data_IF_701020530245
#
_entry.id   IF_701020530245
#
_cell.length_a   1.000
_cell.length_b   1.000
_cell.length_c   1.000
_cell.angle_alpha   90.00
_cell.angle_beta   90.00
_cell.angle_gamma   90.00
#
_symmetry.space_group_name_H-M   'P 1'
#
loop_
_entity.id
_entity.type
_entity.pdbx_description
1 polymer ?
#
# COMPACT_ATOMS: atom_id res chain seq x y z
N UNK A 1 1.75 -11.66 13.68
CA UNK A 1 0.85 -10.17 13.62
C UNK A 1 1.90 -8.80 14.07
N UNK A 2 1.96 -8.16 12.76
CA UNK A 2 2.48 -6.69 13.61
C UNK A 2 1.88 -5.73 14.22
N UNK A 3 2.37 -5.52 15.38
CA UNK A 3 1.72 -4.82 16.33
C UNK A 3 1.10 -3.45 15.63
N UNK A 4 0.21 -3.04 15.45
CA UNK A 4 -0.96 -1.81 15.04
C UNK A 4 -1.23 -0.95 16.30
N UNK A 5 -0.96 0.00 16.36
CA UNK A 5 -1.39 1.00 16.78
C UNK A 5 -1.88 2.47 16.62
N UNK A 6 -2.88 2.82 17.13
CA UNK A 6 -4.29 3.46 16.05
C UNK A 6 -3.68 4.87 17.53
N UNK A 7 -3.28 5.59 17.29
CA UNK A 7 -2.84 7.14 17.95
C UNK A 7 -4.62 8.24 17.23
N UNK A 8 -5.62 7.57 17.39
CA UNK A 8 -6.99 8.25 17.52
C UNK A 8 -6.99 9.64 17.43
N UNK A 9 -7.08 10.40 16.71
CA UNK A 9 -7.06 11.81 16.48
C UNK A 9 -7.62 13.22 17.32
N UNK A 10 -6.92 12.60 18.78
CA UNK A 10 -6.87 13.46 19.92
C UNK A 10 -5.33 13.61 20.11
N UNK A 11 -5.06 14.46 20.88
CA UNK A 11 -3.77 14.41 21.67
C UNK A 11 -3.59 13.56 23.08
N UNK A 12 -2.16 12.86 22.64
CA UNK A 12 -2.10 11.60 24.03
C UNK A 12 -2.19 12.41 25.35
N UNK A 13 -2.53 11.94 26.41
CA UNK A 13 -2.50 12.99 27.50
C UNK A 13 -1.28 12.96 28.29
N UNK A 14 -0.35 11.70 28.29
CA UNK A 14 0.89 10.96 28.80
C UNK A 14 1.83 10.70 27.16
N UNK A 15 3.17 10.61 27.69
CA UNK A 15 3.71 10.17 26.82
C UNK A 15 3.59 8.65 26.95
N UNK A 16 3.74 7.93 25.83
CA UNK A 16 3.94 6.29 25.44
C UNK A 16 5.12 6.14 24.73
N UNK A 17 5.43 4.91 25.38
CA UNK A 17 6.66 4.33 25.28
C UNK A 17 6.49 2.41 24.98
N UNK A 18 6.74 2.03 23.66
CA UNK A 18 6.41 0.79 23.83
C UNK A 18 7.22 -0.20 22.79
N UNK A 19 7.30 -1.53 23.29
CA UNK A 19 8.36 -2.53 22.40
C UNK A 19 8.15 -3.92 22.28
N UNK A 20 8.04 -4.00 20.93
CA UNK A 20 7.34 -5.37 20.73
C UNK A 20 8.58 -6.21 20.11
N UNK A 21 8.71 -7.51 20.34
CA UNK A 21 9.23 -8.90 19.86
C UNK A 21 8.47 -9.06 18.66
N UNK A 22 8.13 -9.05 17.47
CA UNK A 22 8.13 -9.49 16.47
C UNK A 22 9.08 -10.44 15.49
N UNK A 23 8.11 -11.89 15.55
CA UNK A 23 8.36 -12.99 15.05
C UNK A 23 8.25 -13.06 13.51
N UNK A 24 9.52 -12.75 12.53
CA UNK A 24 9.61 -12.74 11.17
C UNK A 24 9.21 -14.23 10.50
N UNK A 25 9.37 -15.35 11.11
CA UNK A 25 9.31 -16.40 10.21
C UNK A 25 7.37 -16.19 10.47
N UNK A 26 6.85 -15.50 10.88
CA UNK A 26 5.43 -15.12 10.60
C UNK A 26 4.85 -14.19 9.98
N UNK A 27 5.74 -13.16 9.63
CA UNK A 27 5.57 -11.73 9.48
C UNK A 27 7.05 -11.42 8.78
N UNK A 28 6.92 -10.79 7.15
CA UNK A 28 7.51 -10.71 6.37
C UNK A 28 8.71 -9.23 6.74
N UNK A 29 9.66 -9.34 6.76
CA UNK A 29 10.47 -8.12 6.86
C UNK A 29 10.03 -6.47 6.42
N UNK A 30 9.47 -7.03 4.84
CA UNK A 30 8.87 -5.99 4.14
C UNK A 30 7.27 -5.52 5.31
N UNK A 31 6.85 -5.87 6.10
CA UNK A 31 5.79 -5.78 6.55
C UNK A 31 5.73 -4.46 8.03
N UNK A 32 7.61 -5.19 8.48
CA UNK A 32 7.67 -4.63 10.43
C UNK A 32 7.48 -3.01 9.65
N UNK A 33 7.36 -1.90 8.62
CA UNK A 33 7.39 -0.58 8.52
C UNK A 33 6.08 -0.22 8.45
N UNK A 34 5.06 -1.62 8.31
CA UNK A 34 3.45 -1.26 7.77
C UNK A 34 2.78 -0.90 9.46
N UNK A 35 2.03 0.16 9.77
CA UNK A 35 1.23 -0.12 10.78
C UNK A 35 0.15 0.79 10.46
N UNK A 36 -0.55 1.32 11.69
CA UNK A 36 -1.97 2.47 11.56
C UNK A 36 -1.43 3.46 11.74
N UNK A 37 -0.42 4.02 12.20
CA UNK A 37 0.07 5.17 13.21
C UNK A 37 -0.25 6.44 12.00
N UNK A 38 -0.61 6.73 12.27
CA UNK A 38 -1.17 7.61 11.02
C UNK A 38 -2.04 7.96 9.51
N UNK A 39 -2.49 8.85 9.20
CA UNK A 39 -3.50 8.56 7.86
C UNK A 39 -2.77 8.27 6.51
N UNK A 40 -2.85 6.58 6.68
CA UNK A 40 -2.41 5.48 5.53
C UNK A 40 -1.30 4.78 5.63
N UNK A 41 -0.58 4.52 7.23
CA UNK A 41 0.54 4.81 7.97
C UNK A 41 1.52 4.80 7.04
N UNK A 42 1.86 6.26 6.39
CA UNK A 42 2.67 6.64 5.54
C UNK A 42 3.99 7.21 6.53
N UNK A 43 4.62 6.58 6.71
CA UNK A 43 5.90 7.29 7.56
C UNK A 43 6.89 8.21 6.68
N UNK A 44 6.91 8.03 5.04
CA UNK A 44 7.74 9.05 4.22
C UNK A 44 6.66 9.07 3.66
N UNK A 45 6.96 10.39 3.53
CA UNK A 45 6.48 11.69 2.89
C UNK A 45 7.32 12.01 1.96
N UNK A 46 7.00 12.15 0.31
CA UNK A 46 7.64 12.89 -0.77
C UNK A 46 8.26 14.02 -0.15
N UNK A 47 7.68 14.99 0.41
CA UNK A 47 8.28 16.30 0.65
C UNK A 47 8.52 16.23 2.19
N UNK A 48 8.51 15.50 3.12
CA UNK A 48 8.85 15.37 4.74
C UNK A 48 10.02 14.48 4.77
N UNK A 49 10.43 14.01 6.26
CA UNK A 49 11.53 13.13 6.46
C UNK A 49 11.36 12.02 6.19
N UNK A 50 12.76 11.60 5.65
CA UNK A 50 12.59 10.46 4.77
C UNK A 50 12.87 9.29 6.31
N UNK A 51 12.79 8.14 6.33
CA UNK A 51 13.30 6.88 7.00
C UNK A 51 14.70 7.35 6.80
N UNK A 52 15.44 7.05 8.54
CA UNK A 52 16.80 6.87 8.18
C UNK A 52 17.63 5.81 8.78
N UNK A 53 18.35 5.05 8.40
CA UNK A 53 19.47 3.54 8.22
C UNK A 53 20.72 3.72 8.56
N UNK A 54 20.81 3.01 9.68
CA UNK A 54 22.27 2.66 10.44
C UNK A 54 22.37 1.57 10.25
N UNK A 55 23.84 0.63 10.23
CA UNK A 55 24.17 -0.47 10.02
C UNK A 55 25.06 -0.46 11.39
N UNK A 56 25.28 -1.77 12.09
CA UNK A 56 26.21 -1.87 13.19
C UNK A 56 26.67 -3.62 12.28
N UNK A 57 27.97 -3.53 12.28
CA UNK A 57 29.05 -4.56 11.87
C UNK A 57 29.59 -5.41 13.26
N UNK A 58 29.25 -6.20 12.69
CA UNK A 58 30.08 -7.43 13.89
C UNK A 58 30.63 -8.71 13.61
N UNK A 59 31.25 -9.38 13.87
CA UNK A 59 32.33 -10.36 13.62
C UNK A 59 31.40 -11.63 14.68
N UNK A 60 32.63 -13.09 13.90
CA UNK A 60 32.16 -14.06 14.85
C UNK A 60 32.25 -14.08 16.14
N UNK A 61 33.46 -13.37 17.10
CA UNK A 61 33.20 -13.24 18.21
C UNK A 61 32.41 -12.00 18.83
N UNK A 62 31.28 -11.79 18.13
CA UNK A 62 30.26 -10.38 18.20
C UNK A 62 30.84 -9.36 18.97
N UNK A 63 32.36 -8.93 17.99
CA UNK A 63 32.86 -7.85 18.53
C UNK A 63 32.99 -6.54 17.30
N UNK A 64 32.49 -5.40 17.52
CA UNK A 64 32.38 -4.55 16.48
C UNK A 64 33.27 -4.45 15.83
N UNK A 65 32.91 -4.45 14.31
CA UNK A 65 34.08 -4.66 13.43
C UNK A 65 33.25 -3.70 12.19
N UNK A 66 34.44 -3.22 10.85
CA UNK A 66 34.01 -2.65 9.83
C UNK A 66 33.44 -3.14 8.78
N UNK A 67 32.68 -2.53 8.05
CA UNK A 67 32.06 -3.16 6.96
C UNK A 67 33.09 -4.47 5.85
N UNK A 68 32.50 -5.66 5.46
CA UNK A 68 33.46 -6.45 4.75
C UNK A 68 34.02 -7.41 5.91
N UNK A 69 34.36 -7.51 6.78
CA UNK A 69 35.36 -7.90 7.97
C UNK A 69 33.92 -8.45 9.04
N UNK A 70 32.63 -8.46 8.66
CA UNK A 70 31.32 -9.07 9.51
C UNK A 70 30.76 -10.16 9.70
N UNK A 71 30.26 -10.81 9.79
CA UNK A 71 29.42 -12.47 10.45
C UNK A 71 28.19 -11.64 10.23
N UNK A 72 27.87 -10.71 11.44
CA UNK A 72 26.39 -10.16 11.29
C UNK A 72 26.45 -8.81 11.03
N UNK A 73 25.32 -8.50 10.63
CA UNK A 73 24.43 -7.12 10.79
C UNK A 73 23.16 -7.05 11.40
N UNK A 74 24.01 -5.82 12.62
CA UNK A 74 22.64 -5.04 13.16
C UNK A 74 22.11 -3.76 12.56
N UNK A 75 20.84 -3.81 12.03
CA UNK A 75 20.21 -2.67 10.99
C UNK A 75 19.14 -1.96 12.02
N UNK A 76 19.24 -0.82 12.33
CA UNK A 76 18.23 0.72 12.61
C UNK A 76 18.00 1.13 11.77
N UNK A 77 15.89 1.12 11.64
CA UNK A 77 15.94 1.97 10.94
C UNK A 77 14.91 2.67 11.86
N UNK A 78 15.06 4.65 11.52
CA UNK A 78 14.57 5.35 12.42
C UNK A 78 12.96 5.79 11.52
N UNK A 79 12.28 5.75 12.00
CA UNK A 79 11.19 6.50 11.10
C UNK A 79 10.67 7.06 12.35
N UNK A 80 10.50 8.92 11.29
CA UNK A 80 9.79 10.15 12.22
C UNK A 80 8.40 10.25 11.93
N UNK A 81 7.53 10.16 12.03
CA UNK A 81 6.13 10.42 11.40
C UNK A 81 6.09 12.09 10.71
N UNK A 82 5.85 12.21 9.56
CA UNK A 82 5.53 13.41 8.84
C UNK A 82 4.33 14.71 9.36
N UNK A 83 3.23 13.54 9.70
CA UNK A 83 2.31 14.95 9.94
C UNK A 83 1.97 14.58 11.62
N UNK A 84 2.54 14.50 12.55
CA UNK A 84 2.75 14.37 13.75
C UNK A 84 2.94 16.03 14.32
N UNK A 85 1.89 16.23 15.28
CA UNK A 85 1.94 17.52 15.72
C UNK A 85 1.87 17.24 17.33
N UNK A 86 3.11 17.87 18.47
CA UNK A 86 4.60 18.43 17.58
C UNK A 86 5.31 17.61 16.59
N UNK A 87 6.23 18.54 15.85
CA UNK A 87 6.85 17.79 14.94
C UNK A 87 7.78 16.76 15.63
N UNK A 88 8.15 15.91 14.83
CA UNK A 88 9.19 14.53 15.61
C UNK A 88 8.42 14.09 16.85
N UNK A 89 6.93 14.22 17.41
CA UNK A 89 6.64 13.66 18.34
C UNK A 89 6.43 12.10 18.60
N UNK A 90 6.22 11.58 17.12
CA UNK A 90 5.85 10.13 16.88
C UNK A 90 6.82 9.58 15.95
N UNK A 91 7.84 9.00 16.76
CA UNK A 91 8.57 8.31 16.17
C UNK A 91 8.85 6.83 16.47
N UNK A 92 9.17 5.49 15.58
CA UNK A 92 9.24 4.20 15.40
C UNK A 92 10.65 3.64 15.07
N UNK A 93 11.01 2.92 15.66
CA UNK A 93 12.51 2.50 15.40
C UNK A 93 12.41 1.07 15.36
N UNK A 94 12.63 0.34 14.34
CA UNK A 94 13.07 -0.85 13.67
C UNK A 94 14.36 -1.56 14.01
N UNK A 95 15.02 -2.87 14.93
CA UNK A 95 16.18 -3.45 15.35
C UNK A 95 15.94 -4.64 14.74
N UNK A 96 17.17 -5.03 13.82
CA UNK A 96 16.66 -6.18 12.76
C UNK A 96 18.37 -6.94 13.25
N UNK A 97 18.66 -8.27 13.47
CA UNK A 97 19.58 -8.79 13.10
C UNK A 97 19.53 -9.69 11.76
N UNK A 98 20.81 -9.45 10.77
CA UNK A 98 20.55 -10.52 9.86
C UNK A 98 22.46 -10.65 9.86
N UNK A 99 22.40 -11.98 9.17
CA UNK A 99 23.79 -13.00 8.78
C UNK A 99 23.81 -12.99 7.39
N UNK A 100 24.96 -13.69 6.50
CA UNK A 100 24.63 -14.96 5.48
C UNK A 100 23.87 -15.45 5.33
N UNK A 101 23.07 -16.10 6.47
CA UNK A 101 21.99 -16.72 6.33
C UNK A 101 20.56 -16.46 6.14
N UNK A 102 20.33 -15.05 6.12
CA UNK A 102 19.00 -14.02 6.68
C UNK A 102 18.95 -13.21 7.59
N UNK A 103 17.59 -13.27 7.62
CA UNK A 103 17.37 -12.45 8.85
C UNK A 103 17.47 -13.44 9.99
N UNK A 104 17.80 -12.80 11.36
CA UNK A 104 16.97 -13.28 12.58
C UNK A 104 15.40 -13.26 12.70
N UNK A 105 14.87 -14.20 13.53
CA UNK A 105 14.09 -14.92 13.88
C UNK A 105 13.15 -13.94 14.53
N UNK A 106 13.84 -13.04 15.33
CA UNK A 106 12.81 -11.73 15.56
C UNK A 106 13.49 -10.17 15.32
N UNK A 107 12.63 -9.76 15.43
CA UNK A 107 13.00 -8.00 14.90
C UNK A 107 12.46 -7.43 16.26
N UNK A 108 13.02 -6.10 16.85
CA UNK A 108 12.91 -5.63 18.03
C UNK A 108 11.97 -3.92 17.32
N UNK A 109 10.82 -3.94 17.02
CA UNK A 109 10.09 -3.03 17.01
C UNK A 109 9.44 -1.63 18.19
N UNK A 110 10.13 -0.74 18.14
CA UNK A 110 9.56 0.02 19.15
C UNK A 110 9.10 1.52 18.71
N UNK A 111 7.98 2.16 19.50
CA UNK A 111 6.91 3.11 19.70
C UNK A 111 7.65 4.40 20.64
N UNK A 112 7.69 5.60 20.50
CA UNK A 112 7.99 6.25 21.64
C UNK A 112 7.42 7.59 20.66
N UNK A 113 5.93 8.06 21.78
CA UNK A 113 5.34 8.84 21.75
C UNK A 113 5.52 9.81 22.29
N UNK A 114 5.30 11.14 22.01
CA UNK A 114 5.65 12.40 22.84
C UNK A 114 4.06 12.50 23.50
N UNK A 115 4.08 13.23 24.75
CA UNK A 115 3.37 13.95 25.28
C UNK A 115 2.15 14.90 24.71
N UNK A 116 1.19 14.84 24.28
CA UNK A 116 0.20 16.17 23.23
C UNK A 116 0.12 15.71 22.03
N UNK A 117 1.04 14.43 21.62
CA UNK A 117 1.33 13.94 20.44
C UNK A 117 0.01 13.66 19.36
N UNK A 118 -0.59 13.58 18.90
CA UNK A 118 -1.26 13.59 17.92
C UNK A 118 -0.50 13.71 16.48
N UNK A 119 -1.51 12.51 15.63
CA UNK A 119 -1.53 12.65 14.05
C UNK A 119 -2.25 13.33 13.38
N UNK A 120 -2.68 13.91 12.61
CA UNK A 120 -3.43 14.69 11.92
C UNK A 120 -3.87 13.58 10.62
N UNK A 121 -5.12 13.40 10.37
CA UNK A 121 -6.12 12.43 9.39
C UNK A 121 -6.30 13.19 8.29
N UNK A 122 -5.07 13.11 7.55
CA UNK A 122 -5.32 13.86 6.18
C UNK A 122 -6.20 12.88 5.39
N UNK A 123 -7.37 12.95 4.32
CA UNK A 123 -7.81 12.63 3.79
C UNK A 123 -6.78 11.71 2.66
N UNK A 124 -7.22 10.45 2.08
CA UNK A 124 -6.53 9.83 1.13
C UNK A 124 -6.97 10.86 -0.07
N UNK A 125 -5.46 11.35 -1.10
CA UNK A 125 -5.86 12.42 -1.90
C UNK A 125 -7.13 11.58 -2.94
N UNK A 126 -7.15 10.62 -2.94
CA UNK A 126 -8.23 10.13 -4.27
C UNK A 126 -9.38 9.75 -3.33
N UNK A 127 -9.72 9.73 -2.22
CA UNK A 127 -11.03 9.55 -1.38
C UNK A 127 -12.23 11.15 -1.54
N UNK A 128 -12.64 11.35 -2.55
CA UNK A 128 -13.39 12.62 -2.63
C UNK A 128 -14.17 12.02 -1.26
N UNK A 129 -15.08 11.13 -0.88
CA UNK A 129 -16.12 11.26 -0.06
C UNK A 129 -15.92 10.08 0.97
N UNK A 130 -14.57 9.42 1.37
CA UNK A 130 -14.64 8.20 2.18
C UNK A 130 -13.77 9.26 3.42
N UNK A 131 -14.54 8.91 4.47
CA UNK A 131 -14.43 9.53 5.95
C UNK A 131 -13.20 8.28 7.09
N UNK A 132 -13.10 7.10 6.26
CA UNK A 132 -12.63 5.75 6.87
C UNK A 132 -11.10 6.29 6.71
N UNK A 133 -10.41 5.55 7.52
CA UNK A 133 -9.28 5.57 7.49
C UNK A 133 -8.91 4.49 6.98
N UNK A 134 -7.69 4.95 5.69
CA UNK A 134 -7.14 4.09 5.03
C UNK A 134 -6.26 3.08 5.66
N UNK A 135 -6.64 2.01 5.56
CA UNK A 135 -5.88 0.44 6.07
C UNK A 135 -5.08 0.29 5.43
N UNK A 136 -3.77 0.58 5.46
CA UNK A 136 -2.36 0.48 4.34
C UNK A 136 -2.67 -1.73 4.95
N UNK A 137 -2.54 -2.01 3.26
CA UNK A 137 -1.70 -3.70 3.12
C UNK A 137 -0.32 -3.65 2.93
N UNK A 138 -0.25 -5.20 3.66
CA UNK A 138 1.35 -5.13 4.09
C UNK A 138 1.64 -5.64 3.00
N UNK A 139 3.29 -4.92 2.45
CA UNK A 139 3.67 -5.33 0.72
C UNK A 139 3.96 -6.53 0.53
N UNK A 140 3.87 -7.71 1.37
CA UNK A 140 4.38 -8.95 1.07
C UNK A 140 2.69 -9.37 0.35
N UNK A 141 1.83 -9.11 0.84
CA UNK A 141 0.34 -9.02 0.11
C UNK A 141 -0.05 -8.50 -1.24
N UNK A 142 0.47 -7.65 -1.32
CA UNK A 142 0.58 -6.35 -2.45
C UNK A 142 1.68 -7.45 -3.47
N UNK A 143 2.46 -8.13 -2.90
CA UNK A 143 3.66 -8.82 -3.90
C UNK A 143 3.09 -9.92 -4.39
N UNK A 144 2.61 -10.52 -3.66
CA UNK A 144 1.86 -11.83 -3.99
C UNK A 144 0.56 -11.36 -4.95
N UNK A 145 -0.28 -10.50 -4.86
CA UNK A 145 -0.90 -10.34 -5.32
C UNK A 145 -0.68 -9.57 -6.83
N UNK A 146 0.63 -8.76 -7.01
CA UNK A 146 1.33 -8.53 -8.03
C UNK A 146 1.49 -10.14 -9.00
N UNK A 147 2.59 -10.74 -8.23
CA UNK A 147 2.78 -11.73 -9.16
C UNK A 147 1.59 -13.05 -9.44
N UNK A 148 0.34 -12.83 -9.14
CA UNK A 148 -0.55 -13.37 -9.15
C UNK A 148 -1.25 -12.80 -10.54
N UNK A 149 -1.43 -11.63 -10.54
CA UNK A 149 -1.95 -10.96 -11.63
C UNK A 149 -0.76 -11.19 -12.88
N UNK A 150 0.26 -10.89 -12.81
CA UNK A 150 1.27 -11.53 -14.07
C UNK A 150 0.93 -12.29 -14.68
N UNK A 151 0.75 -13.87 -13.46
CA UNK A 151 0.59 -15.10 -13.89
C UNK A 151 -0.43 -15.62 -14.31
N UNK A 152 -1.76 -14.45 -14.59
CA UNK A 152 -2.88 -14.93 -14.73
C UNK A 152 -2.88 -14.37 -16.42
N UNK A 153 -2.21 -12.81 -16.60
CA UNK A 153 -1.85 -12.38 -17.97
C UNK A 153 -0.76 -13.14 -18.83
N UNK A 154 0.00 -13.63 -18.22
CA UNK A 154 0.82 -14.75 -18.99
C UNK A 154 0.37 -15.93 -19.63
N UNK A 155 -1.09 -16.51 -18.89
CA UNK A 155 -1.30 -17.51 -19.15
C UNK A 155 -2.45 -17.14 -19.84
N UNK A 156 -3.03 -16.30 -20.22
CA UNK A 156 -4.05 -15.75 -21.12
C UNK A 156 -3.36 -15.30 -22.41
N UNK A 157 -2.12 -14.69 -22.33
CA UNK A 157 -1.52 -14.27 -23.71
C UNK A 157 -0.91 -15.52 -24.21
N UNK A 158 -0.42 -16.52 -23.37
CA UNK A 158 -0.19 -18.25 -23.72
C UNK A 158 -1.30 -18.79 -24.63
N UNK A 159 -2.90 -18.82 -23.73
CA UNK A 159 -4.00 -19.53 -24.44
C UNK A 159 -4.49 -18.95 -25.84
N UNK A 160 -3.87 -17.52 -25.71
CA UNK A 160 -4.58 -16.57 -26.95
C UNK A 160 -4.00 -17.24 -28.24
N UNK A 161 -2.67 -17.19 -28.12
CA UNK A 161 -1.53 -17.81 -28.88
C UNK A 161 -1.05 -19.37 -29.43
N UNK A 162 -2.51 -19.78 -28.49
CA UNK A 162 -2.45 -21.54 -28.91
C UNK A 162 -3.92 -21.43 -29.32
N UNK A 163 -4.26 -20.47 -29.74
CA UNK A 163 -5.81 -20.89 -30.20
C UNK A 163 -5.55 -21.33 -31.47
N UNK A 164 -6.08 -22.57 -32.59
CA UNK A 164 -5.80 -22.24 -33.62
C UNK A 164 -6.78 -21.38 -34.57
N UNK A 165 -5.86 -21.20 -35.46
CA UNK A 165 -5.95 -20.04 -36.93
C UNK A 165 -7.12 -21.11 -36.92
N UNK A 166 -8.44 -20.24 -36.61
CA UNK A 166 -9.55 -21.28 -37.05
C UNK A 166 -9.60 -20.45 -38.69
N UNK A 167 -9.60 -21.24 -39.37
CA UNK A 167 -10.31 -20.52 -41.27
C UNK A 167 -11.39 -19.64 -41.11
N UNK A 168 -10.97 -18.42 -41.64
CA UNK A 168 -12.01 -17.21 -41.50
C UNK A 168 -13.23 -17.93 -41.79
N UNK A 169 -13.92 -18.58 -42.84
CA UNK A 169 -14.82 -19.20 -42.77
C UNK A 169 -15.90 -19.61 -41.94
N UNK A 170 -15.05 -20.36 -41.06
CA UNK A 170 -15.70 -20.85 -39.76
C UNK A 170 -15.98 -20.12 -38.86
N UNK A 171 -15.49 -18.68 -38.69
CA UNK A 171 -16.11 -17.82 -38.11
C UNK A 171 -17.35 -16.87 -38.13
N UNK A 172 -17.81 -16.71 -39.38
CA UNK A 172 -18.47 -16.23 -39.92
C UNK A 172 -19.91 -17.61 -39.98
N UNK A 173 -19.87 -18.57 -40.11
CA UNK A 173 -20.49 -19.58 -40.29
C UNK A 173 -20.98 -19.90 -38.40
N UNK A 174 -20.38 -19.74 -38.02
CA UNK A 174 -20.76 -19.85 -36.44
C UNK A 174 -21.41 -18.39 -35.79
N UNK A 175 -21.43 -17.31 -36.19
CA UNK A 175 -22.02 -16.10 -36.18
C UNK A 175 -22.96 -16.22 -36.47
N UNK A 176 -23.23 -16.62 -38.06
CA UNK A 176 -24.61 -17.03 -38.33
C UNK A 176 -25.67 -17.71 -37.61
N UNK A 177 -25.05 -19.06 -37.33
CA UNK A 177 -26.01 -19.89 -36.53
C UNK A 177 -26.20 -19.56 -35.13
N UNK A 178 -25.80 -18.55 -34.24
CA UNK A 178 -25.91 -17.95 -33.20
C UNK A 178 -27.24 -17.09 -33.15
N UNK A 179 -27.41 -16.10 -34.57
CA UNK A 179 -27.70 -15.18 -34.70
C UNK A 179 -29.86 -16.07 -34.89
N UNK A 180 -29.32 -16.95 -35.47
CA UNK A 180 -31.05 -17.43 -36.07
C UNK A 180 -31.58 -18.60 -35.53
N UNK A 181 -31.38 -18.83 -33.70
CA UNK A 181 -31.92 -18.86 -32.92
C UNK A 181 -32.77 -18.00 -32.09
N UNK A 182 -32.67 -16.85 -31.78
CA UNK A 182 -33.35 -15.85 -31.46
C UNK A 182 -34.70 -15.70 -31.26
N UNK A 183 -35.28 -15.79 -32.71
CA UNK A 183 -36.75 -15.50 -33.03
C UNK A 183 -37.77 -16.84 -32.71
N UNK A 184 -38.19 -16.62 -31.21
CA UNK A 184 -38.86 -16.90 -30.68
C UNK A 184 -39.35 -17.49 -29.19
N UNK A 185 -40.10 -16.02 -28.63
CA UNK A 185 -40.86 -16.51 -27.30
C UNK A 185 -40.60 -15.28 -26.68
N UNK A 186 -41.78 -14.23 -26.56
CA UNK A 186 -42.52 -13.22 -25.98
C UNK A 186 -43.54 -14.41 -24.67
N UNK A 187 -43.43 -14.25 -23.98
CA UNK A 187 -44.56 -13.72 -22.73
C UNK A 187 -44.12 -14.15 -21.19
N UNK A 188 -44.33 -12.88 -20.67
CA UNK A 188 -44.42 -12.84 -18.71
C UNK A 188 -44.00 -14.15 -17.82
N UNK A 189 -43.17 -13.37 -16.81
CA UNK A 189 -43.19 -13.28 -15.78
C UNK A 189 -42.18 -13.22 -14.50
N UNK A 190 -43.08 -12.08 -13.64
CA UNK A 190 -42.18 -12.03 -12.45
C UNK A 190 -40.66 -11.77 -11.68
N UNK A 191 -39.81 -10.45 -11.41
CA UNK A 191 -38.89 -10.52 -10.98
C UNK A 191 -38.32 -11.06 -9.37
N UNK A 192 -37.51 -12.25 -10.49
CA UNK A 192 -37.36 -12.70 -9.36
C UNK A 192 -35.42 -12.22 -8.93
N UNK A 193 -35.77 -11.76 -7.81
CA UNK A 193 -34.42 -11.45 -7.40
C UNK A 193 -33.06 -12.23 -7.74
N UNK A 194 -31.64 -12.17 -8.61
CA UNK A 194 -30.59 -12.28 -8.58
C UNK A 194 -29.75 -11.34 -8.26
N UNK A 195 -28.70 -11.06 -7.44
CA UNK A 195 -27.68 -10.39 -7.20
C UNK A 195 -26.71 -10.40 -8.27
N UNK A 196 -26.54 -9.25 -9.32
CA UNK A 196 -25.79 -8.50 -9.88
C UNK A 196 -24.19 -8.31 -9.34
N UNK A 197 -23.40 -9.19 -9.44
CA UNK A 197 -21.71 -8.39 -9.19
C UNK A 197 -21.37 -8.17 -10.38
N UNK A 198 -21.46 -6.64 -10.49
CA UNK A 198 -20.67 -5.87 -11.66
C UNK A 198 -19.47 -5.98 -11.51
N UNK A 199 -19.06 -6.71 -12.18
CA UNK A 199 -17.55 -6.54 -13.15
C UNK A 199 -17.13 -5.30 -12.98
N UNK A 200 -16.53 -4.65 -12.96
CA UNK A 200 -16.36 -3.18 -13.52
C UNK A 200 -15.39 -3.46 -14.34
N UNK A 201 -15.44 -3.27 -15.12
CA UNK A 201 -14.81 -3.21 -16.92
C UNK A 201 -13.37 -2.17 -17.01
N UNK A 202 -12.74 -2.86 -17.57
CA UNK A 202 -11.18 -1.72 -17.94
C UNK A 202 -11.69 -0.29 -19.11
N UNK A 203 -11.84 0.37 -18.18
CA UNK A 203 -11.20 1.97 -18.97
C UNK A 203 -9.92 2.27 -19.36
N UNK A 204 -9.38 1.61 -20.59
CA UNK A 204 -8.48 2.51 -21.24
C UNK A 204 -9.05 3.71 -21.74
N UNK A 205 -8.62 4.87 -21.22
CA UNK A 205 -8.16 6.28 -21.03
C UNK A 205 -7.52 6.44 -21.81
N UNK A 206 -7.80 7.07 -23.10
CA UNK A 206 -6.61 7.30 -23.81
C UNK A 206 -6.32 9.17 -23.34
N UNK A 207 -4.95 8.85 -22.90
CA UNK A 207 -4.16 10.21 -22.18
C UNK A 207 -4.57 11.42 -23.17
N UNK A 208 -5.52 12.22 -22.90
CA UNK A 208 -5.13 13.89 -23.21
C UNK A 208 -4.62 14.49 -22.20
N UNK A 209 -3.45 14.83 -22.34
CA UNK A 209 -2.16 15.65 -21.77
C UNK A 209 -2.69 17.08 -21.41
N UNK A 210 -3.83 17.09 -20.30
CA UNK A 210 -3.50 18.05 -18.95
C UNK A 210 -3.05 17.41 -17.97
N UNK A 211 -2.34 18.43 -17.63
CA UNK A 211 -1.85 18.14 -16.32
C UNK A 211 -2.69 18.46 -14.95
N UNK A 212 -2.19 17.76 -13.89
CA UNK A 212 -3.25 17.78 -13.18
C UNK A 212 -3.07 18.77 -12.11
N UNK A 213 -3.70 20.05 -11.69
CA UNK A 213 -3.21 21.67 -11.34
C UNK A 213 -2.49 21.49 -10.02
N UNK A 214 -1.69 22.39 -9.79
CA UNK A 214 -0.46 22.10 -8.92
C UNK A 214 -1.29 22.59 -7.66
N UNK A 215 -1.02 22.62 -6.36
CA UNK A 215 -1.20 22.72 -5.10
C UNK A 215 -1.13 24.51 -5.05
N UNK A 216 -0.36 24.94 -5.76
CA UNK A 216 0.13 25.99 -5.79
C UNK A 216 -0.81 27.22 -6.74
N UNK A 217 -1.88 26.29 -7.41
CA UNK A 217 -2.35 27.25 -8.65
C UNK A 217 -3.91 26.99 -7.86
N UNK A 218 -4.71 26.05 -7.13
CA UNK A 218 -5.16 25.90 -6.07
C UNK A 218 -5.39 27.07 -5.54
N UNK A 219 -4.23 27.69 -4.08
CA UNK A 219 -3.87 28.28 -3.32
C UNK A 219 -4.30 29.43 -4.04
N UNK A 220 -3.50 29.91 -5.38
CA UNK A 220 -3.62 31.41 -5.93
C UNK A 220 -5.22 31.61 -6.35
N UNK A 221 -6.18 30.57 -6.35
CA UNK A 221 -7.64 31.01 -6.84
C UNK A 221 -8.29 31.60 -5.72
N UNK A 222 -8.18 31.24 -4.65
CA UNK A 222 -8.59 31.50 -3.26
C UNK A 222 -8.06 32.93 -2.93
N UNK A 223 -6.89 33.26 -3.03
CA UNK A 223 -6.27 34.82 -2.57
C UNK A 223 -7.09 36.20 -3.17
N UNK A 224 -7.72 35.59 -4.29
CA UNK A 224 -8.21 36.94 -5.00
C UNK A 224 -9.63 36.91 -4.13
N UNK A 225 -10.19 36.73 -3.62
CA UNK A 225 -11.45 37.20 -3.20
C UNK A 225 -11.17 37.76 -2.10
N UNK A 226 -10.69 37.60 -1.10
CA UNK A 226 -10.61 38.72 -0.22
C UNK A 226 -10.17 40.51 0.09
N UNK A 227 -10.06 40.62 -1.29
CA UNK A 227 -9.53 41.74 -1.39
C UNK A 227 -10.60 42.76 -1.65
N UNK A 228 -11.95 42.61 -1.40
CA UNK A 228 -13.34 43.61 -2.08
C UNK A 228 -14.40 43.08 -0.55
N UNK A 229 -14.14 43.67 0.45
CA UNK A 229 -15.15 44.15 1.58
C UNK A 229 -13.90 44.62 2.72
#
# INVERSE_FOLDING_TARGET
MVPHLDIVRSPTELPVQLSFLVDTTRVAVSDLSTDNLGNNGQWNASQGRRMTMRKFFYNREKLRCVEGEHDFVITRKTYVHPNAIPDGSVRKIIWQLSSEHGYSRYALVTYDIGQNAMVAALPHGNARVKLEAYQRKEPSMLAELKIRREDERMKREYDTRKRPIMDPEAEELLAVQSASKQMKRSSSVGPSSSIALYEDEGLDVEVTGDYPVTHEEMVSSHSLLSLLL
#
